data_IF_022945040841
#
_entry.id   IF_022945040841
#
_cell.length_a   1.000
_cell.length_b   1.000
_cell.length_c   1.000
_cell.angle_alpha   90.00
_cell.angle_beta   90.00
_cell.angle_gamma   90.00
#
_symmetry.space_group_name_H-M   'P 1'
#
loop_
_entity.id
_entity.type
_entity.pdbx_description
1 polymer ?
#
# COMPACT_ATOMS: atom_id res chain seq x y z
N UNK A 1 18.23 4.21 -4.38
CA UNK A 1 16.85 2.88 -4.84
C UNK A 1 16.03 3.13 -5.57
N UNK A 2 15.75 2.26 -6.47
CA UNK A 2 15.03 2.71 -7.83
C UNK A 2 13.68 3.33 -7.31
N UNK A 3 13.29 4.92 -7.92
CA UNK A 3 12.43 5.10 -7.76
C UNK A 3 10.86 4.76 -8.46
N UNK A 4 10.20 4.43 -7.71
CA UNK A 4 9.01 3.50 -8.53
C UNK A 4 8.02 5.29 -8.69
N UNK A 5 7.57 5.17 -9.84
CA UNK A 5 6.60 6.41 -10.77
C UNK A 5 5.23 5.84 -10.01
N UNK A 6 4.75 6.12 -8.95
CA UNK A 6 3.64 5.84 -8.21
C UNK A 6 2.31 6.17 -8.82
N UNK A 7 2.53 7.17 -9.92
CA UNK A 7 1.12 7.26 -10.61
C UNK A 7 1.12 6.81 -12.15
N UNK A 8 2.15 5.99 -12.83
CA UNK A 8 2.58 5.41 -14.06
C UNK A 8 2.26 4.35 -14.00
N UNK A 9 3.84 3.84 -12.92
CA UNK A 9 3.68 1.97 -12.53
C UNK A 9 2.51 0.98 -11.98
N UNK A 10 2.39 -0.09 -12.67
CA UNK A 10 1.73 -1.06 -11.76
C UNK A 10 1.98 -1.53 -10.61
N UNK A 11 1.21 -1.37 -9.90
CA UNK A 11 1.95 -1.70 -8.73
C UNK A 11 1.29 -3.70 -7.90
N UNK A 12 2.48 -4.01 -7.70
CA UNK A 12 1.79 -5.67 -7.30
C UNK A 12 3.01 -6.14 -5.99
N UNK A 13 2.24 -6.97 -5.54
CA UNK A 13 2.96 -7.83 -4.47
C UNK A 13 4.45 -7.36 -4.13
N UNK A 14 5.15 -7.32 -5.60
CA UNK A 14 6.95 -6.92 -4.86
C UNK A 14 7.45 -5.67 -5.27
N UNK A 15 6.14 -5.02 -5.16
CA UNK A 15 6.52 -3.48 -5.31
C UNK A 15 6.98 -2.80 -4.28
N UNK A 16 8.51 -2.85 -3.94
CA UNK A 16 8.94 -2.10 -2.74
C UNK A 16 8.69 -0.41 -2.27
N UNK A 17 7.90 -0.44 -1.10
CA UNK A 17 7.77 0.92 -0.89
C UNK A 17 9.02 1.78 -0.93
N UNK A 18 9.09 3.10 -1.26
CA UNK A 18 10.26 4.03 -1.41
C UNK A 18 9.68 4.96 -0.83
N UNK A 19 11.26 5.76 -0.25
CA UNK A 19 11.04 7.75 0.50
C UNK A 19 9.45 8.04 -0.53
N UNK A 20 9.57 8.04 -2.08
CA UNK A 20 8.79 8.79 -2.87
C UNK A 20 7.42 8.19 -2.77
N UNK A 21 6.79 7.48 -1.71
CA UNK A 21 5.40 6.53 -1.31
C UNK A 21 4.50 8.21 -1.62
N UNK A 22 3.26 7.34 -2.16
CA UNK A 22 2.20 8.78 -2.45
C UNK A 22 0.78 7.60 -2.82
N UNK A 23 -0.15 7.80 -1.83
CA UNK A 23 -1.06 6.84 -2.06
C UNK A 23 -1.95 7.58 -3.25
N UNK A 24 -1.73 7.33 -4.16
CA UNK A 24 -2.32 7.46 -5.51
C UNK A 24 -3.44 6.70 -5.89
N UNK A 25 -3.79 6.88 -7.12
CA UNK A 25 -5.20 6.06 -7.83
C UNK A 25 -4.39 4.61 -8.09
N UNK A 26 -3.47 4.21 -8.52
CA UNK A 26 -2.55 3.07 -8.66
C UNK A 26 -2.35 2.10 -7.45
N UNK A 27 -2.32 2.68 -6.47
CA UNK A 27 -1.67 2.08 -5.40
C UNK A 27 -3.22 2.13 -4.24
N UNK A 28 -4.94 2.91 -4.49
CA UNK A 28 -5.55 2.51 -4.48
C UNK A 28 -6.26 1.27 -5.40
N UNK A 29 -6.08 1.08 -6.59
CA UNK A 29 -6.14 0.11 -7.59
C UNK A 29 -5.73 -1.17 -6.98
N UNK A 30 -4.76 -0.95 -6.67
CA UNK A 30 -3.71 -2.40 -6.10
C UNK A 30 -4.48 -2.52 -4.75
N UNK A 31 -4.77 -2.24 -3.71
CA UNK A 31 -5.69 -2.59 -2.47
C UNK A 31 -6.42 -3.01 -2.83
N UNK A 32 -7.21 -2.22 -3.85
CA UNK A 32 -8.92 -2.46 -4.03
C UNK A 32 -9.15 -3.84 -4.75
N UNK A 33 -7.92 -4.13 -5.67
CA UNK A 33 -8.20 -5.92 -6.36
C UNK A 33 -7.65 -6.87 -5.45
N UNK A 34 -7.33 -6.41 -4.44
CA UNK A 34 -6.61 -7.33 -3.31
C UNK A 34 -7.94 -7.95 -2.08
N UNK A 35 -8.51 -6.45 -2.20
CA UNK A 35 -9.63 -6.66 -0.58
C UNK A 35 -10.93 -6.31 -1.03
N UNK A 36 -10.88 -5.77 -2.06
CA UNK A 36 -12.29 -5.48 -2.88
C UNK A 36 -12.42 -4.13 -2.83
N UNK A 37 -13.65 -3.63 -3.18
CA UNK A 37 -14.13 -2.56 -3.84
C UNK A 37 -14.58 -1.55 -2.64
N UNK A 38 -14.64 -1.73 -1.67
CA UNK A 38 -15.34 -1.54 -0.22
C UNK A 38 -14.03 -1.32 0.42
N UNK A 39 -13.00 -1.49 0.10
CA UNK A 39 -11.77 -1.04 0.85
C UNK A 39 -11.56 0.47 0.37
N UNK A 40 -11.10 0.93 1.72
CA UNK A 40 -10.90 2.34 2.40
C UNK A 40 -9.90 2.53 3.14
N UNK A 41 -9.04 3.09 2.39
CA UNK A 41 -7.59 3.32 3.41
C UNK A 41 -7.97 4.34 4.29
N UNK A 42 -8.27 4.32 5.76
CA UNK A 42 -7.84 4.79 7.70
C UNK A 42 -6.52 5.61 7.46
N UNK A 43 -6.96 6.42 8.65
CA UNK A 43 -5.93 7.31 8.95
C UNK A 43 -4.73 6.43 9.21
N UNK A 44 -4.75 5.62 10.30
CA UNK A 44 -3.57 5.04 11.05
C UNK A 44 -3.19 3.90 10.22
N UNK A 45 -3.64 3.19 9.10
CA UNK A 45 -2.53 2.62 7.66
C UNK A 45 -2.36 3.40 6.85
N UNK A 46 -2.71 4.94 6.67
CA UNK A 46 -2.02 5.60 5.85
C UNK A 46 -0.55 6.24 6.31
N UNK A 47 -0.72 6.46 8.11
CA UNK A 47 0.35 7.29 8.31
C UNK A 47 1.49 6.04 8.73
N UNK A 48 0.71 4.36 8.85
CA UNK A 48 1.99 3.24 8.60
C UNK A 48 2.76 3.36 7.42
N UNK A 49 1.88 3.48 6.13
CA UNK A 49 2.73 3.53 4.91
C UNK A 49 3.63 4.79 4.64
N UNK A 50 3.45 5.40 5.09
CA UNK A 50 4.34 6.78 4.85
C UNK A 50 6.03 6.21 5.71
N UNK A 51 5.69 5.48 6.84
CA UNK A 51 7.24 4.94 7.40
C UNK A 51 7.10 3.39 7.01
N UNK A 52 7.00 2.87 6.07
CA UNK A 52 7.20 1.26 5.55
C UNK A 52 8.05 1.65 4.45
N UNK A 53 9.02 2.46 4.18
CA UNK A 53 9.80 2.38 3.10
C UNK A 53 10.69 0.83 3.57
N UNK A 54 11.05 0.44 2.32
CA UNK A 54 11.79 -0.75 2.15
C UNK A 54 11.37 -1.93 2.73
N UNK A 55 9.75 -1.83 2.88
CA UNK A 55 8.80 -3.03 2.83
C UNK A 55 7.79 -3.26 1.27
N UNK A 56 7.63 -4.31 1.17
CA UNK A 56 6.70 -4.41 -0.14
C UNK A 56 5.48 -4.32 -0.05
N UNK A 57 4.61 -3.71 -0.79
CA UNK A 57 2.85 -3.57 -1.31
C UNK A 57 2.65 -5.17 -0.65
N UNK A 58 2.74 -6.10 -0.49
CA UNK A 58 2.34 -7.57 -0.31
C UNK A 58 2.61 -7.34 1.19
N UNK A 59 3.58 -6.41 2.14
CA UNK A 59 3.69 -6.53 3.37
C UNK A 59 2.99 -5.50 3.98
N UNK A 60 2.70 -4.75 3.04
CA UNK A 60 1.40 -3.77 3.20
C UNK A 60 -0.32 -4.16 3.25
N UNK A 61 -1.02 -5.10 2.86
CA UNK A 61 -1.41 -5.95 2.66
C UNK A 61 -1.62 -7.25 3.50
N UNK A 62 -0.43 -7.45 4.18
CA UNK A 62 -0.54 -8.48 5.36
C UNK A 62 -0.63 -7.56 6.81
N UNK A 63 -0.15 -6.12 7.13
CA UNK A 63 -0.49 -5.17 8.15
C UNK A 63 -2.00 -4.78 7.85
N UNK A 64 -2.58 -4.72 6.53
CA UNK A 64 -4.16 -4.34 7.19
C UNK A 64 -4.81 -5.54 7.32
N UNK A 65 -4.12 -6.68 7.15
CA UNK A 65 -5.24 -7.70 7.46
C UNK A 65 -5.12 -8.01 8.84
N UNK A 66 -4.10 -7.92 9.28
CA UNK A 66 -3.76 -7.67 10.91
C UNK A 66 -4.44 -6.47 11.80
N UNK A 67 -4.41 -5.48 11.29
CA UNK A 67 -5.22 -4.73 11.90
C UNK A 67 -6.52 -4.48 12.18
N UNK A 68 -6.89 -5.29 11.08
CA UNK A 68 -8.67 -5.65 10.74
C UNK A 68 -9.19 -6.92 11.35
N UNK A 69 -8.19 -7.90 11.54
CA UNK A 69 -8.57 -8.97 12.49
C UNK A 69 -8.48 -8.80 13.78
N UNK A 70 -7.75 -7.65 14.53
CA UNK A 70 -7.83 -7.21 15.51
C UNK A 70 -9.09 -6.62 15.89
N UNK A 71 -9.77 -6.48 15.33
CA UNK A 71 -11.05 -5.81 15.39
C UNK A 71 -12.43 -6.96 16.57
#
# INVERSE_FOLDING_TARGET
>A
MKKVDWHKNQIDDSTVITDSYKTTQNVRRYFKSKLGEEFKFDRDFMQWMNNATGLTMGDALQEWAKRNDTK
#
